data_IF_146755612698
#
_entry.id   IF_146755612698
#
_cell.length_a   1.000
_cell.length_b   1.000
_cell.length_c   1.000
_cell.angle_alpha   90.00
_cell.angle_beta   90.00
_cell.angle_gamma   90.00
#
_symmetry.space_group_name_H-M   'P 1'
#
loop_
_entity.id
_entity.type
_entity.pdbx_description
1 polymer ?
#
# COMPACT_ATOMS: atom_id res chain seq x y z
N UNK A 1 -1.89 10.73 45.23
CA UNK A 1 -2.60 11.12 44.43
C UNK A 1 -2.80 10.68 42.93
N UNK A 2 -2.90 9.20 42.25
CA UNK A 2 -4.19 9.02 41.84
C UNK A 2 -4.43 10.43 40.53
N UNK A 3 -4.06 9.88 38.95
CA UNK A 3 -4.22 8.97 38.33
C UNK A 3 -3.76 8.97 36.97
N UNK A 4 -2.98 7.98 36.24
CA UNK A 4 -3.06 8.15 35.14
C UNK A 4 -3.95 8.14 34.03
N UNK A 5 -4.19 9.48 33.01
CA UNK A 5 -4.86 9.55 32.17
C UNK A 5 -4.91 8.63 31.50
N UNK A 6 -5.73 7.57 31.66
CA UNK A 6 -6.14 6.17 30.73
C UNK A 6 -6.41 6.89 29.31
N UNK A 7 -6.05 7.13 27.96
CA UNK A 7 -6.63 7.58 27.20
C UNK A 7 -6.87 5.91 26.26
N UNK A 8 -8.00 5.75 26.93
CA UNK A 8 -8.83 4.91 26.76
C UNK A 8 -9.80 5.92 25.31
N UNK A 9 -8.47 5.80 24.17
CA UNK A 9 -9.84 5.94 22.88
C UNK A 9 -10.39 5.06 22.74
N UNK A 10 -11.89 5.23 22.79
CA UNK A 10 -12.79 4.31 22.60
C UNK A 10 -12.41 4.54 20.53
N UNK A 11 -11.82 3.37 20.58
CA UNK A 11 -12.32 2.58 19.09
C UNK A 11 -13.98 2.46 19.07
N UNK A 12 -14.19 3.78 18.40
CA UNK A 12 -16.17 2.60 18.20
C UNK A 12 -15.52 1.90 16.90
N UNK A 13 -16.07 0.50 17.79
CA UNK A 13 -15.71 -0.56 16.94
C UNK A 13 -16.46 -0.82 15.90
N UNK A 14 -16.38 -0.53 15.01
CA UNK A 14 -17.04 -0.19 13.34
C UNK A 14 -16.75 -1.46 12.94
N UNK A 15 -18.04 -2.08 12.89
CA UNK A 15 -18.28 -3.73 11.68
C UNK A 15 -17.02 -3.37 10.65
N UNK A 16 -16.59 -4.14 10.58
CA UNK A 16 -15.29 -4.23 8.92
C UNK A 16 -16.29 -4.11 8.18
N UNK A 17 -15.59 -3.14 6.95
CA UNK A 17 -16.23 -3.00 5.77
C UNK A 17 -16.99 -4.07 4.96
N UNK A 18 -16.35 -5.77 5.14
CA UNK A 18 -16.42 -6.93 4.67
C UNK A 18 -16.42 -7.91 5.76
N UNK A 19 -17.67 -8.16 6.54
CA UNK A 19 -17.84 -9.33 7.46
C UNK A 19 -17.03 -10.96 7.48
N UNK A 20 -17.02 -11.08 6.02
CA UNK A 20 -16.82 -12.30 5.63
C UNK A 20 -15.37 -12.67 4.32
N UNK A 21 -14.13 -13.22 4.51
CA UNK A 21 -13.30 -13.21 4.21
C UNK A 21 -13.45 -13.88 2.93
N UNK A 22 -13.20 -13.09 1.47
CA UNK A 22 -13.04 -13.31 0.03
C UNK A 22 -12.54 -12.79 -0.74
N UNK A 23 -12.50 -13.21 -1.77
CA UNK A 23 -12.22 -12.23 -2.91
C UNK A 23 -13.24 -11.37 -4.00
N UNK A 24 -12.54 -10.10 -3.78
CA UNK A 24 -13.64 -9.50 -4.06
C UNK A 24 -13.49 -8.62 -5.25
N UNK A 25 -12.35 -8.73 -5.97
CA UNK A 25 -11.81 -9.05 -7.43
C UNK A 25 -10.53 -8.96 -7.77
N UNK A 26 -10.47 -9.15 -8.69
CA UNK A 26 -9.08 -9.25 -9.00
C UNK A 26 -8.60 -8.73 -10.70
N UNK A 27 -7.64 -8.38 -10.61
CA UNK A 27 -6.52 -7.62 -11.69
C UNK A 27 -5.34 -8.38 -12.18
N UNK A 28 -5.68 -8.89 -13.65
CA UNK A 28 -4.79 -9.54 -14.53
C UNK A 28 -4.67 -10.90 -13.64
N UNK A 29 -5.53 -11.29 -12.82
CA UNK A 29 -5.63 -12.62 -11.95
C UNK A 29 -5.14 -12.29 -10.37
N UNK A 30 -4.52 -11.42 -10.47
CA UNK A 30 -4.03 -10.93 -8.94
C UNK A 30 -5.56 -10.63 -7.96
N UNK A 31 -5.35 -11.47 -6.80
CA UNK A 31 -6.53 -11.16 -6.50
C UNK A 31 -6.88 -9.83 -5.30
N UNK A 32 -7.41 -9.34 -5.34
CA UNK A 32 -7.89 -8.39 -3.75
C UNK A 32 -8.72 -8.92 -3.03
N UNK A 33 -8.51 -9.40 -1.79
CA UNK A 33 -9.30 -9.65 -0.54
C UNK A 33 -9.92 -8.97 0.29
N UNK A 34 -10.97 -9.05 0.69
CA UNK A 34 -11.84 -8.34 1.64
C UNK A 34 -11.19 -8.18 2.72
N UNK A 35 -10.25 -8.57 3.70
CA UNK A 35 -9.26 -8.02 4.74
C UNK A 35 -8.10 -6.96 4.03
N UNK A 36 -7.82 -7.43 2.74
CA UNK A 36 -6.67 -6.08 2.09
C UNK A 36 -7.47 -4.87 2.17
N UNK A 37 -8.91 -5.03 2.18
CA UNK A 37 -9.66 -3.61 1.65
C UNK A 37 -10.22 -3.14 3.36
N UNK A 38 -10.81 -3.98 3.84
CA UNK A 38 -11.18 -3.95 5.07
C UNK A 38 -10.00 -3.03 6.10
N UNK A 39 -8.63 -3.90 5.99
CA UNK A 39 -7.58 -3.06 6.59
C UNK A 39 -7.50 -1.39 6.08
N UNK A 40 -7.35 -0.88 5.06
CA UNK A 40 -7.23 -0.30 4.33
C UNK A 40 -8.05 1.02 4.85
N UNK A 41 -9.52 0.12 4.63
CA UNK A 41 -10.64 1.01 5.50
C UNK A 41 -10.62 1.15 6.70
N UNK A 42 -10.26 0.92 7.97
CA UNK A 42 -9.65 1.04 9.20
C UNK A 42 -8.32 2.01 9.52
N UNK A 43 -8.02 1.78 7.90
CA UNK A 43 -6.75 2.75 8.37
C UNK A 43 -7.32 3.87 8.23
N UNK A 44 -8.06 4.30 6.76
CA UNK A 44 -9.06 5.34 6.56
C UNK A 44 -9.74 6.39 7.56
N UNK A 45 -10.59 4.86 8.83
CA UNK A 45 -11.59 5.77 9.68
C UNK A 45 -10.80 6.71 10.90
N UNK A 46 -8.99 6.07 11.10
CA UNK A 46 -9.13 6.95 11.89
C UNK A 46 -8.25 8.20 11.60
N UNK A 47 -8.63 8.90 10.60
CA UNK A 47 -8.72 10.18 10.38
C UNK A 47 -9.90 10.83 9.31
N UNK A 48 -10.65 10.21 8.46
CA UNK A 48 -11.46 10.13 8.05
C UNK A 48 -13.00 9.68 8.74
N UNK A 49 -13.32 9.92 9.90
CA UNK A 49 -14.50 8.94 10.89
C UNK A 49 -15.91 10.04 10.11
N UNK A 50 -15.63 10.61 9.52
CA UNK A 50 -17.11 11.47 8.98
C UNK A 50 -17.49 10.61 7.67
N UNK A 51 -16.55 10.37 6.43
CA UNK A 51 -16.84 9.46 5.39
C UNK A 51 -17.48 8.14 5.95
N UNK A 52 -18.76 7.80 4.49
CA UNK A 52 -18.81 6.12 4.71
C UNK A 52 -18.23 5.67 4.27
N UNK A 53 -18.94 4.03 5.05
CA UNK A 53 -17.86 3.22 4.88
C UNK A 53 -17.52 2.81 3.11
N UNK A 54 -18.67 3.20 1.93
CA UNK A 54 -18.80 2.97 0.42
C UNK A 54 -17.88 3.60 -0.14
N UNK A 55 -17.68 5.22 0.75
CA UNK A 55 -16.77 6.29 0.26
C UNK A 55 -15.16 5.50 0.35
N UNK A 56 -14.95 4.55 1.51
CA UNK A 56 -13.96 4.49 2.11
C UNK A 56 -13.24 2.86 1.22
N UNK A 57 -14.48 2.23 1.33
CA UNK A 57 -14.21 0.69 -0.12
C UNK A 57 -13.34 1.49 -0.81
N UNK A 58 -14.03 2.34 -1.72
CA UNK A 58 -13.83 3.35 -3.75
C UNK A 58 -12.47 3.72 -3.09
N UNK A 59 -12.09 4.12 -1.98
CA UNK A 59 -10.71 4.73 -2.11
C UNK A 59 -9.77 3.62 -1.72
N UNK A 60 -10.03 2.77 -0.68
CA UNK A 60 -9.38 1.94 -0.96
C UNK A 60 -8.73 0.76 -1.99
N UNK A 61 -9.96 0.32 -2.76
CA UNK A 61 -9.52 -0.17 -3.97
C UNK A 61 -8.91 0.45 -4.95
N UNK A 62 -9.15 1.52 -4.76
CA UNK A 62 -8.79 2.41 -5.88
C UNK A 62 -7.26 2.05 -5.87
N UNK A 63 -6.90 2.42 -4.90
CA UNK A 63 -4.95 2.30 -3.82
C UNK A 63 -4.77 1.16 -4.31
N UNK A 64 -5.27 0.43 -3.83
CA UNK A 64 -4.80 -1.12 -4.03
C UNK A 64 -3.91 -1.69 -5.14
N UNK A 65 -5.53 -1.60 -6.07
CA UNK A 65 -5.16 -1.63 -7.44
C UNK A 65 -4.15 -1.55 -8.06
N UNK A 66 -3.26 -0.19 -7.84
CA UNK A 66 -2.02 -0.23 -9.01
C UNK A 66 -0.33 -1.02 -8.28
N UNK A 67 -0.65 -1.29 -7.12
CA UNK A 67 0.09 -2.36 -6.29
C UNK A 67 -0.09 -3.65 -7.21
N UNK A 68 -1.35 -4.30 -6.82
CA UNK A 68 -1.54 -5.66 -7.31
C UNK A 68 -1.22 -5.75 -8.90
N UNK A 69 -1.63 -4.59 -9.76
CA UNK A 69 -1.11 -4.38 -11.07
C UNK A 69 0.36 -4.80 -11.33
N UNK A 70 1.18 -3.98 -10.79
CA UNK A 70 2.73 -4.02 -11.27
C UNK A 70 3.19 -5.14 -10.55
N UNK A 71 2.46 -6.10 -9.55
CA UNK A 71 2.86 -7.39 -9.37
C UNK A 71 2.44 -8.55 -10.68
N UNK A 72 1.34 -7.85 -11.10
CA UNK A 72 1.19 -8.83 -12.20
C UNK A 72 1.68 -8.44 -13.64
N UNK A 73 2.24 -7.41 -13.60
CA UNK A 73 2.74 -7.25 -14.93
C UNK A 73 4.33 -7.54 -14.86
N UNK A 74 4.99 -7.42 -13.98
CA UNK A 74 6.50 -7.48 -13.53
C UNK A 74 6.92 -8.50 -12.56
N UNK A 75 6.04 -10.20 -12.36
CA UNK A 75 6.02 -10.95 -11.56
C UNK A 75 7.54 -11.69 -11.01
N UNK A 76 8.12 -11.41 -12.45
CA UNK A 76 9.88 -12.05 -12.06
C UNK A 76 10.67 -10.54 -11.63
N UNK A 77 10.49 -9.82 -11.83
CA UNK A 77 11.28 -8.73 -11.03
C UNK A 77 10.77 -8.30 -9.62
N UNK A 78 9.61 -8.49 -9.30
CA UNK A 78 8.49 -8.93 -8.00
C UNK A 78 9.39 -9.67 -6.80
N UNK A 79 9.60 -11.10 -7.62
CA UNK A 79 10.10 -11.97 -6.75
C UNK A 79 12.03 -11.59 -6.32
N UNK A 80 12.67 -11.08 -7.25
CA UNK A 80 13.74 -10.84 -7.03
C UNK A 80 14.31 -9.69 -6.06
N UNK A 81 13.80 -8.63 -6.36
CA UNK A 81 13.28 -7.71 -5.11
C UNK A 81 12.98 -7.78 -3.96
N UNK A 82 11.78 -8.65 -3.71
CA UNK A 82 11.10 -9.30 -2.24
C UNK A 82 12.22 -10.09 -1.91
N UNK A 83 13.23 -10.90 -2.94
CA UNK A 83 14.29 -11.61 -1.59
C UNK A 83 15.37 -10.31 -1.26
N UNK A 84 15.43 -9.43 -2.34
CA UNK A 84 16.79 -8.75 -2.16
C UNK A 84 16.34 -7.46 -0.43
N UNK A 85 14.72 -6.85 -0.63
CA UNK A 85 14.59 -6.55 0.72
C UNK A 85 14.59 -6.97 1.78
N UNK A 86 14.61 -8.63 1.61
CA UNK A 86 14.62 -9.47 2.85
C UNK A 86 15.54 -9.62 3.57
N UNK A 87 17.06 -9.71 2.23
CA UNK A 87 18.15 -9.44 2.90
C UNK A 87 18.36 -8.37 3.59
N UNK A 88 17.68 -7.05 3.15
CA UNK A 88 17.94 -5.79 3.72
C UNK A 88 17.50 -5.70 5.01
N UNK A 89 16.07 -6.20 5.36
CA UNK A 89 15.71 -6.50 6.41
C UNK A 89 16.47 -7.02 7.56
N UNK A 90 16.52 -8.70 7.15
CA UNK A 90 17.93 -9.10 7.55
C UNK A 90 18.94 -8.52 8.43
N UNK A 91 19.56 -7.42 7.66
CA UNK A 91 20.93 -6.53 7.64
C UNK A 91 20.25 -5.34 9.12
N UNK A 92 18.91 -4.99 8.78
CA UNK A 92 18.49 -4.19 9.66
C UNK A 92 18.48 -5.12 11.12
N UNK A 93 17.48 -6.31 11.32
CA UNK A 93 17.79 -6.58 12.26
C UNK A 93 18.68 -7.19 13.30
N UNK A 94 20.18 -7.26 12.48
CA UNK A 94 21.32 -7.22 12.91
C UNK A 94 22.06 -6.27 13.73
N UNK A 95 21.40 -4.92 13.29
CA UNK A 95 22.11 -3.54 14.20
C UNK A 95 22.55 -2.78 12.80
N UNK A 96 22.58 -3.38 11.73
CA UNK A 96 22.61 -2.00 10.57
C UNK A 96 22.35 -0.70 10.54
N UNK A 97 22.65 0.01 10.46
CA UNK A 97 22.49 1.63 10.36
C UNK A 97 21.19 1.65 9.06
N UNK A 98 19.86 2.01 9.22
CA UNK A 98 19.24 2.23 8.81
C UNK A 98 19.66 3.51 7.52
N UNK A 99 19.89 4.24 8.00
CA UNK A 99 20.45 5.11 7.73
C UNK A 99 21.49 4.82 6.49
N UNK A 100 22.85 4.14 6.60
CA UNK A 100 23.54 3.65 6.18
C UNK A 100 23.13 2.68 4.67
N UNK A 101 22.25 2.16 5.02
CA UNK A 101 21.07 1.09 4.12
C UNK A 101 20.80 1.59 3.12
N UNK A 102 19.99 3.15 3.50
CA UNK A 102 19.14 3.79 2.36
C UNK A 102 19.73 4.24 1.77
N UNK A 103 20.95 5.12 2.15
CA UNK A 103 22.34 5.56 1.07
C UNK A 103 22.80 4.99 0.69
N UNK A 104 23.05 3.37 0.38
CA UNK A 104 23.48 2.44 -0.41
C UNK A 104 22.90 1.46 -1.46
N UNK A 105 21.63 1.59 -0.91
CA UNK A 105 20.60 0.63 -1.73
C UNK A 105 19.02 1.27 -2.43
N UNK A 106 19.18 2.19 -1.75
CA UNK A 106 17.80 3.36 -1.85
C UNK A 106 17.92 3.38 -3.41
N UNK A 107 16.79 3.20 -4.40
CA UNK A 107 16.96 3.69 -5.82
C UNK A 107 15.74 4.65 -5.88
N UNK A 108 15.35 5.48 -4.96
CA UNK A 108 14.64 6.39 -5.18
C UNK A 108 15.35 7.74 -5.53
N UNK A 109 15.83 8.04 -6.86
CA UNK A 109 15.91 9.46 -7.39
C UNK A 109 15.35 10.57 -6.84
N UNK A 110 14.16 10.39 -6.72
CA UNK A 110 13.11 11.57 -5.95
C UNK A 110 13.27 12.08 -5.17
N UNK A 111 14.28 11.40 -3.91
CA UNK A 111 14.24 11.65 -2.79
C UNK A 111 15.16 12.90 -2.49
N UNK A 112 14.42 14.09 -1.51
CA UNK A 112 14.87 15.16 -0.85
C UNK A 112 16.25 14.72 -0.57
N UNK A 113 16.52 14.24 0.01
CA UNK A 113 17.91 13.42 0.73
C UNK A 113 18.42 11.97 0.26
N UNK A 114 19.65 12.20 0.32
CA UNK A 114 20.59 10.95 0.48
C UNK A 114 20.01 9.83 0.99
N UNK A 115 19.53 10.04 2.18
CA UNK A 115 19.27 9.13 2.84
C UNK A 115 17.62 8.73 2.90
N UNK A 116 16.84 8.90 1.64
CA UNK A 116 15.80 8.35 2.04
C UNK A 116 14.77 9.18 2.25
N UNK A 117 14.70 10.61 2.79
CA UNK A 117 14.00 10.95 3.84
C UNK A 117 12.65 11.63 3.15
N UNK A 118 11.69 11.96 3.64
CA UNK A 118 9.88 12.49 3.14
C UNK A 118 9.86 13.14 4.56
N UNK A 119 8.49 14.30 3.66
CA UNK A 119 7.98 14.56 4.97
C UNK A 119 6.33 14.20 4.19
N UNK A 120 5.49 14.52 4.72
CA UNK A 120 4.49 14.67 4.24
C UNK A 120 2.97 14.43 4.90
N UNK A 121 1.96 15.06 4.80
CA UNK A 121 0.57 14.80 5.22
C UNK A 121 0.09 13.12 4.75
N UNK A 122 -0.85 13.02 5.32
CA UNK A 122 -1.85 11.68 5.15
C UNK A 122 -2.36 11.76 3.14
N UNK A 123 -2.29 10.65 2.91
CA UNK A 123 -2.66 10.38 1.47
C UNK A 123 -2.02 11.67 0.36
N UNK A 124 -0.64 12.15 1.15
CA UNK A 124 0.38 12.23 0.12
C UNK A 124 1.13 11.36 0.01
N UNK A 125 1.31 9.83 -0.10
CA UNK A 125 2.07 9.07 -0.32
C UNK A 125 1.56 7.96 -0.89
N UNK A 126 1.70 6.96 -1.77
CA UNK A 126 1.45 5.72 -2.11
C UNK A 126 0.83 4.55 -1.26
N UNK A 127 -0.14 3.71 -1.46
CA UNK A 127 -0.68 2.77 -0.61
C UNK A 127 0.51 1.49 -0.67
N UNK A 128 0.91 0.67 0.34
CA UNK A 128 0.89 0.89 1.85
C UNK A 128 2.24 1.92 2.50
N UNK A 129 2.42 2.72 1.75
CA UNK A 129 3.65 3.76 2.18
C UNK A 129 3.22 4.47 3.50
N UNK A 130 1.76 4.88 2.80
CA UNK A 130 1.31 5.57 3.54
C UNK A 130 0.93 5.14 5.29
N UNK A 131 0.47 4.06 4.89
CA UNK A 131 0.18 3.81 6.41
C UNK A 131 1.00 2.94 7.09
N UNK A 132 2.44 2.51 6.85
CA UNK A 132 3.48 1.86 7.24
C UNK A 132 4.01 3.43 8.12
N UNK A 133 3.86 4.89 7.72
CA UNK A 133 4.19 5.79 7.53
C UNK A 133 3.73 6.58 8.92
N UNK A 134 2.27 6.29 9.21
CA UNK A 134 1.63 6.77 10.03
C UNK A 134 1.12 5.71 11.36
N UNK A 135 1.29 4.42 11.36
CA UNK A 135 1.12 3.41 12.24
C UNK A 135 2.27 2.58 12.87
N UNK A 136 3.49 2.74 12.11
CA UNK A 136 4.86 1.98 12.82
C UNK A 136 5.35 3.03 13.56
N UNK A 137 5.41 2.51 14.61
CA UNK A 137 6.09 3.19 15.63
C UNK A 137 7.28 4.30 15.48
N UNK A 138 7.14 5.75 15.94
CA UNK A 138 8.66 6.36 15.51
C UNK A 138 9.62 5.50 16.46
N UNK A 139 10.64 6.04 15.44
CA UNK A 139 12.64 5.17 15.15
C UNK A 139 12.35 3.66 15.04
N UNK A 140 11.22 2.76 15.10
CA UNK A 140 10.93 1.57 14.54
C UNK A 140 10.74 1.17 12.72
N UNK A 141 11.17 0.34 12.26
CA UNK A 141 10.70 0.16 11.32
C UNK A 141 10.11 -0.73 10.56
N UNK A 142 9.05 -0.95 9.18
CA UNK A 142 8.31 -2.09 8.85
C UNK A 142 9.04 -3.02 8.67
N UNK A 143 8.17 -4.06 8.34
CA UNK A 143 8.30 -5.34 7.40
C UNK A 143 9.10 -4.77 6.07
N UNK A 144 9.32 -5.29 5.08
CA UNK A 144 9.01 -5.35 3.79
C UNK A 144 7.59 -5.47 3.23
N UNK A 145 7.53 -4.24 2.03
CA UNK A 145 6.31 -4.23 1.87
C UNK A 145 6.49 -4.00 0.34
N UNK A 146 5.48 -4.00 -0.83
CA UNK A 146 5.36 -3.73 -2.26
C UNK A 146 4.31 -2.58 -2.44
N UNK A 147 4.96 -1.26 -3.19
CA UNK A 147 3.66 -0.35 -3.87
C UNK A 147 4.08 -0.67 -5.00
N UNK A 148 3.29 0.26 -5.94
CA UNK A 148 3.33 0.46 -7.62
C UNK A 148 4.89 0.35 -8.00
N UNK A 149 5.84 0.80 -7.10
CA UNK A 149 7.25 1.58 -7.58
C UNK A 149 8.13 0.54 -7.47
N UNK A 150 7.91 -0.66 -6.52
CA UNK A 150 9.30 -1.78 -5.85
C UNK A 150 8.70 -1.96 -4.54
N UNK A 151 9.43 -2.50 -3.92
CA UNK A 151 10.03 -2.89 -2.68
C UNK A 151 10.17 -2.14 -1.59
N UNK A 152 9.65 -1.79 -0.73
CA UNK A 152 9.82 -1.20 0.54
C UNK A 152 10.34 -0.99 1.72
N UNK A 153 11.17 -0.33 2.49
CA UNK A 153 11.45 -0.51 4.24
C UNK A 153 10.76 0.71 4.39
N UNK A 154 10.35 0.59 5.68
CA UNK A 154 9.99 2.25 6.20
C UNK A 154 10.46 2.71 7.56
N UNK A 155 10.93 3.59 7.93
CA UNK A 155 11.10 4.10 9.17
C UNK A 155 10.53 5.82 9.85
N UNK A 156 9.54 5.52 10.41
CA UNK A 156 8.80 6.89 10.85
C UNK A 156 9.78 7.54 11.79
N UNK A 157 10.34 9.14 11.69
CA UNK A 157 11.44 9.71 12.77
C UNK A 157 10.47 10.50 13.41
N UNK A 158 9.92 11.00 12.89
CA UNK A 158 9.11 12.05 13.79
C UNK A 158 7.55 12.55 13.35
N UNK A 159 6.25 12.75 14.11
CA UNK A 159 5.31 13.38 13.79
C UNK A 159 5.79 14.80 13.60
N UNK A 160 5.01 15.31 12.71
CA UNK A 160 5.33 17.14 12.55
C UNK A 160 3.56 17.80 13.02
N UNK A 161 3.38 18.44 14.27
CA UNK A 161 1.87 19.36 14.60
C UNK A 161 1.51 19.75 13.28
N UNK A 162 0.42 19.92 12.87
CA UNK A 162 -0.63 20.34 12.46
C UNK A 162 -1.96 20.37 12.88
N UNK A 163 -2.93 21.24 13.51
CA UNK A 163 -3.82 21.54 14.72
C UNK A 163 -4.67 19.87 14.19
N UNK A 164 -4.60 19.49 13.69
CA UNK A 164 -6.17 18.20 13.90
C UNK A 164 -5.55 16.88 12.89
N UNK A 165 -6.17 15.67 13.08
CA UNK A 165 -5.61 14.51 12.64
C UNK A 165 -5.36 14.32 11.15
N UNK A 166 -5.74 14.95 10.47
CA UNK A 166 -5.57 15.16 8.98
C UNK A 166 -4.71 16.06 8.49
N UNK A 167 -4.29 16.98 9.36
CA UNK A 167 -3.11 18.00 8.66
C UNK A 167 -1.74 17.23 9.15
N UNK A 168 -2.17 15.91 10.13
CA UNK A 168 -0.59 15.66 10.27
C UNK A 168 0.05 15.11 9.77
N UNK A 169 1.41 15.62 9.79
CA UNK A 169 2.58 15.45 8.85
C UNK A 169 3.54 14.43 9.73
N UNK A 170 4.52 13.21 8.86
CA UNK A 170 4.87 12.87 9.10
C UNK A 170 6.72 12.94 8.32
N UNK A 171 7.65 13.01 9.23
CA UNK A 171 9.04 12.61 8.82
C UNK A 171 9.55 11.66 8.37
N UNK A 172 9.92 10.91 7.77
CA UNK A 172 10.08 8.76 7.77
C UNK A 172 11.33 9.10 6.70
N UNK A 173 11.75 7.88 7.07
CA UNK A 173 12.98 7.38 6.00
C UNK A 173 12.83 5.99 5.51
N UNK A 174 13.21 6.15 4.09
CA UNK A 174 12.72 4.58 3.69
C UNK A 174 13.66 4.04 2.61
N UNK A 175 13.86 2.63 2.47
CA UNK A 175 14.64 2.33 1.50
C UNK A 175 13.66 1.94 0.22
N UNK A 176 14.13 2.14 -0.98
CA UNK A 176 13.16 1.67 -2.14
C UNK A 176 13.89 0.64 -3.01
N UNK A 177 13.50 -0.35 -3.43
CA UNK A 177 14.42 -0.87 -4.41
C UNK A 177 13.43 -1.35 -5.98
N UNK A 178 13.37 -0.65 -6.26
CA UNK A 178 12.61 -0.37 -7.70
C UNK A 178 12.28 -1.26 -8.61
N UNK A 179 11.32 -1.95 -9.40
CA UNK A 179 11.31 -2.62 -10.41
C UNK A 179 12.61 -1.94 -11.43
N UNK A 180 13.35 -2.92 -12.08
CA UNK A 180 14.56 -2.50 -12.81
C UNK A 180 13.73 -1.83 -14.27
N UNK A 181 12.56 -2.30 -14.86
CA UNK A 181 12.23 -1.76 -15.49
C UNK A 181 11.33 -0.56 -15.50
N UNK A 182 10.99 -0.07 -14.25
CA UNK A 182 11.07 1.47 -13.78
C UNK A 182 12.48 2.30 -13.60
N UNK A 183 13.31 1.75 -13.39
CA UNK A 183 14.71 1.97 -13.24
C UNK A 183 15.05 2.65 -14.77
N UNK A 184 14.99 1.45 -15.76
CA UNK A 184 14.96 1.94 -17.18
C UNK A 184 14.32 2.93 -17.67
N UNK A 185 12.97 3.01 -17.36
CA UNK A 185 11.89 4.15 -18.26
C UNK A 185 13.07 5.45 -17.50
N UNK A 186 13.21 5.83 -16.23
CA UNK A 186 13.89 7.10 -15.49
C UNK A 186 15.22 7.61 -16.31
N UNK A 187 16.08 6.47 -16.57
CA UNK A 187 17.48 6.34 -17.29
C UNK A 187 16.92 7.01 -18.74
N UNK A 188 15.76 7.09 -19.33
CA UNK A 188 15.20 6.98 -20.34
C UNK A 188 14.68 8.37 -20.93
N UNK A 189 14.49 9.00 -19.15
CA UNK A 189 13.51 10.12 -19.45
C UNK A 189 12.45 10.30 -19.66
N UNK A 190 11.58 8.44 -19.30
CA UNK A 190 9.99 8.43 -19.73
C UNK A 190 9.38 8.55 -18.39
N UNK A 191 8.27 8.58 -18.15
CA UNK A 191 7.32 9.22 -17.18
C UNK A 191 7.08 7.38 -16.64
N UNK A 192 7.56 7.07 -15.56
CA UNK A 192 7.01 5.91 -14.93
C UNK A 192 5.69 5.89 -14.75
N UNK A 193 4.80 7.34 -13.97
CA UNK A 193 3.61 6.97 -13.77
C UNK A 193 2.55 6.84 -14.62
N UNK A 194 3.13 7.49 -16.04
CA UNK A 194 2.24 7.13 -17.45
C UNK A 194 2.57 6.10 -17.80
N UNK A 195 3.82 5.06 -17.77
CA UNK A 195 3.73 3.84 -17.78
C UNK A 195 2.54 3.07 -17.20
N UNK A 196 1.97 3.07 -15.80
CA UNK A 196 1.31 2.19 -14.83
C UNK A 196 0.29 2.75 -15.41
N UNK A 197 0.04 4.13 -15.95
CA UNK A 197 -1.55 4.31 -16.20
C UNK A 197 -2.09 3.46 -17.60
N UNK A 198 -0.81 3.59 -18.32
CA UNK A 198 -0.96 2.60 -19.37
C UNK A 198 -1.08 1.60 -18.95
N UNK A 199 -0.36 0.99 -18.39
CA UNK A 199 -0.51 -0.83 -17.89
C UNK A 199 -2.14 -0.68 -17.18
N UNK A 200 -2.67 0.03 -16.66
CA UNK A 200 -3.85 0.10 -15.90
C UNK A 200 -4.84 0.42 -16.95
N UNK A 201 -5.06 1.20 -18.08
CA UNK A 201 -6.14 0.84 -18.98
C UNK A 201 -5.89 -0.19 -19.82
N UNK A 202 -5.05 -1.23 -19.87
CA UNK A 202 -4.57 -2.64 -20.17
C UNK A 202 -5.11 -3.00 -19.57
N UNK A 203 -5.44 -3.43 -18.49
CA UNK A 203 -5.54 -4.12 -17.24
C UNK A 203 -6.85 -5.08 -17.38
N UNK A 204 -7.15 -6.25 -17.52
CA UNK A 204 -7.99 -6.90 -16.88
C UNK A 204 -8.37 -7.34 -15.23
N UNK A 205 -9.76 -6.49 -15.27
CA UNK A 205 -10.23 -5.98 -13.63
C UNK A 205 -11.13 -7.11 -13.87
N UNK A 206 -11.64 -8.13 -12.92
CA UNK A 206 -12.79 -8.94 -12.56
C UNK A 206 -13.56 -8.80 -11.57
N UNK A 207 -14.44 -8.25 -11.08
CA UNK A 207 -15.53 -7.99 -9.78
C UNK A 207 -16.34 -9.45 -9.66
N UNK A 208 -16.40 -10.20 -8.61
CA UNK A 208 -16.73 -11.37 -8.35
C UNK A 208 -18.17 -11.63 -7.68
N UNK A 209 -19.03 -10.15 -7.38
CA UNK A 209 -20.04 -9.47 -7.05
C UNK A 209 -20.66 -8.71 -7.88
N UNK A 210 -21.62 -8.91 -8.76
CA UNK A 210 -22.84 -7.64 -9.20
C UNK A 210 -22.78 -6.65 -8.44
N UNK A 211 -23.23 -6.83 -7.05
CA UNK A 211 -23.14 -5.63 -6.30
C UNK A 211 -21.91 -5.09 -5.63
N UNK A 212 -20.80 -5.31 -6.27
CA UNK A 212 -19.92 -4.70 -5.87
C UNK A 212 -19.12 -4.06 -7.18
N UNK A 213 -19.93 -3.99 -8.50
CA UNK A 213 -18.98 -3.20 -9.61
C UNK A 213 -18.80 -1.88 -9.22
N UNK A 214 -19.79 -0.91 -8.19
CA UNK A 214 -19.26 0.46 -7.82
C UNK A 214 -17.96 0.26 -7.13
N UNK A 215 -17.50 -0.33 -6.66
CA UNK A 215 -16.00 -0.64 -5.92
C UNK A 215 -14.94 0.22 -7.03
N UNK A 216 -15.30 -0.03 -7.91
CA UNK A 216 -14.17 0.34 -8.87
C UNK A 216 -14.46 1.92 -9.61
N UNK A 217 -13.51 2.27 -9.38
CA UNK A 217 -13.30 3.97 -9.90
C UNK A 217 -13.70 3.81 -11.41
N UNK A 218 -14.92 4.88 -11.48
CA UNK A 218 -15.01 5.18 -12.90
C UNK A 218 -14.57 5.22 -14.00
N UNK A 219 -13.02 5.76 -13.74
CA UNK A 219 -12.30 5.78 -15.11
C UNK A 219 -11.48 4.21 -15.18
N UNK A 220 -11.67 2.49 -14.85
CA UNK A 220 -11.47 1.78 -14.90
C UNK A 220 -12.40 0.98 -15.19
N UNK A 221 -13.93 1.27 -15.36
CA UNK A 221 -15.39 0.76 -15.44
C UNK A 221 -14.86 0.17 -17.05
N UNK A 222 -14.80 0.59 -18.24
CA UNK A 222 -14.42 -0.09 -19.03
C UNK A 222 -13.62 -1.12 -19.40
N UNK A 223 -12.63 -1.05 -17.90
CA UNK A 223 -12.10 -2.93 -18.24
C UNK A 223 -12.42 -3.91 -17.29
N UNK A 224 -13.85 -3.92 -16.97
CA UNK A 224 -14.59 -4.41 -15.53
C UNK A 224 -15.16 -5.81 -16.68
N UNK A 225 -15.38 -6.76 -16.23
CA UNK A 225 -16.03 -7.84 -16.41
C UNK A 225 -16.72 -8.07 -15.08
N UNK A 226 -17.75 -8.33 -15.21
CA UNK A 226 -18.75 -8.92 -14.30
C UNK A 226 -18.82 -10.44 -14.59
N UNK A 227 -18.47 -11.05 -12.98
CA UNK A 227 -18.42 -12.70 -13.27
C UNK A 227 -19.68 -12.86 -11.87
N UNK A 228 -20.60 -13.15 -12.91
CA UNK A 228 -21.71 -14.06 -11.81
C UNK A 228 -21.32 -15.50 -11.09
N UNK A 229 -19.68 -15.66 -11.10
CA UNK A 229 -19.36 -17.31 -10.52
C UNK A 229 -19.70 -17.09 -9.00
N UNK A 230 -20.99 -17.93 -8.52
CA UNK A 230 -20.93 -18.51 -7.14
C UNK A 230 -19.59 -19.26 -6.53
N UNK A 231 -18.98 -19.28 -7.20
CA UNK A 231 -17.45 -20.04 -6.83
C UNK A 231 -16.10 -19.80 -7.12
N UNK A 232 -15.77 -19.25 -5.78
CA UNK A 232 -14.75 -19.40 -5.50
C UNK A 232 -13.85 -20.30 -5.94
N UNK A 233 -12.55 -21.00 -6.70
CA UNK A 233 -11.81 -22.17 -6.65
C UNK A 233 -11.52 -22.62 -5.35
N UNK A 234 -12.55 -23.25 -4.52
CA UNK A 234 -11.88 -24.03 -3.38
C UNK A 234 -10.21 -24.46 -3.13
N UNK A 235 -9.82 -23.92 -2.76
CA UNK A 235 -8.13 -24.47 -2.27
C UNK A 235 -7.99 -25.77 -2.72
N UNK A 236 -6.27 -25.78 -2.29
CA UNK A 236 -5.85 -27.31 -2.34
C UNK A 236 -6.47 -28.36 -1.78
N UNK A 237 -7.11 -29.01 -2.49
CA UNK A 237 -7.08 -30.48 -1.50
C UNK A 237 -5.48 -31.59 -1.13
N UNK A 238 -5.32 -31.31 -0.03
CA UNK A 238 -4.33 -31.91 0.25
C UNK A 238 -4.22 -33.66 0.52
N UNK A 239 -4.16 -34.06 -0.96
CA UNK A 239 -3.86 -35.69 -0.45
C UNK A 239 -2.56 -36.16 0.24
#
# INVERSE_FOLDING_TARGET
>A
MLLPLLLSLCQQSHAPAFSVPRVLLSINGQHIHSDEVNEMVDYYRTYRSQESTQCLILKAVATIIPQKLMLSVLPAEADVLKEEIEQLHVKLSRGESFEQLAKQYSQDSEAPTADGRYTFAREGTVYPFDIYSFTVKVNDYSAPFVTKYGYHILQPLRFIHDDTKADLQVEVRHILLMYPTMIALEKAEEDVREYIEKKLQQAKIVVYEIGLKNIVAHDLRDQLTLSSLLVAPSGPTVD
#
